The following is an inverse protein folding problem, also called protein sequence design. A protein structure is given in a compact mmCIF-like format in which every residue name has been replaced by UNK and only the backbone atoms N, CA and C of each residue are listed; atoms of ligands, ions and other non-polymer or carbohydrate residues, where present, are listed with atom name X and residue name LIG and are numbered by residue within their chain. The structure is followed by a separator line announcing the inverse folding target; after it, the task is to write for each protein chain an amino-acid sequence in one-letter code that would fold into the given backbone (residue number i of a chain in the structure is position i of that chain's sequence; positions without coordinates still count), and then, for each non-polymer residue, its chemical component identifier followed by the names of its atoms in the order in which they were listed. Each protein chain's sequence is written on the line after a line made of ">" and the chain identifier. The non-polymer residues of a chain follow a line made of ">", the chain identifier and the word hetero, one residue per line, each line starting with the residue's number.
data_IF_862756678664
#
_entry.id   IF_862756678664
#
_cell.length_a   1.000
_cell.length_b   1.000
_cell.length_c   1.000
_cell.angle_alpha   90.00
_cell.angle_beta   90.00
_cell.angle_gamma   90.00
#
_symmetry.space_group_name_H-M   'P 1'
#
loop_
_entity.id
_entity.type
_entity.pdbx_description
1 polymer ?
#
# COMPACT_ATOMS: atom_id res chain seq x y z
N UNK A 1 5.20 -19.75 3.78
CA UNK A 1 4.78 -18.71 2.87
C UNK A 1 4.23 -19.47 1.98
N UNK A 2 2.88 -18.90 1.33
CA UNK A 2 2.68 -18.88 0.45
C UNK A 2 3.24 -17.77 -0.94
N UNK A 3 3.41 -16.48 -0.12
CA UNK A 3 4.42 -15.46 -1.32
C UNK A 3 5.43 -15.73 -0.76
N UNK A 4 6.43 -15.63 -1.72
CA UNK A 4 7.32 -14.67 -1.02
C UNK A 4 8.20 -13.66 -1.16
N UNK A 5 7.36 -12.47 -2.68
CA UNK A 5 7.63 -11.28 -2.38
C UNK A 5 6.08 -10.47 -2.62
N UNK A 6 6.06 -10.15 -1.86
CA UNK A 6 4.64 -9.27 -1.80
C UNK A 6 4.81 -7.85 -1.67
N UNK A 7 4.53 -6.57 -2.68
CA UNK A 7 4.18 -5.84 -2.23
C UNK A 7 2.74 -5.08 -1.32
N UNK A 8 3.15 -4.42 -0.26
CA UNK A 8 1.73 -4.09 0.56
C UNK A 8 1.25 -2.83 0.60
N UNK A 9 0.89 -2.28 0.19
CA UNK A 9 -0.26 -0.56 -0.21
C UNK A 9 -1.18 -0.39 1.32
N UNK A 10 -0.38 0.34 1.48
CA UNK A 10 -1.04 1.41 3.33
C UNK A 10 -2.00 2.15 2.87
N UNK A 11 -3.33 2.62 2.93
CA UNK A 11 -3.59 4.02 3.46
C UNK A 11 -2.93 5.06 4.09
N UNK A 12 -2.49 6.22 3.98
CA UNK A 12 -2.10 7.47 4.68
C UNK A 12 -2.60 7.62 5.99
N UNK A 13 -3.89 7.30 5.91
CA UNK A 13 -5.24 7.47 7.13
C UNK A 13 -4.97 6.54 8.07
N UNK A 14 -4.41 4.97 7.77
CA UNK A 14 -3.63 4.08 8.79
C UNK A 14 -2.66 4.42 9.65
N UNK A 15 -2.02 4.92 9.29
CA UNK A 15 -1.26 5.84 10.19
C UNK A 15 -1.53 7.49 11.49
N UNK A 16 -2.84 7.48 10.95
CA UNK A 16 -3.30 8.45 12.06
C UNK A 16 -3.51 7.81 13.29
N UNK A 17 -3.53 6.47 13.64
CA UNK A 17 -4.24 5.66 14.66
C UNK A 17 -5.70 6.39 15.17
N UNK A 18 -5.80 6.44 16.03
CA UNK A 18 -7.16 7.77 16.74
C UNK A 18 -7.09 8.85 17.03
N UNK A 19 -5.95 10.01 15.89
CA UNK A 19 -5.77 11.23 15.73
C UNK A 19 -6.74 11.44 14.13
N UNK A 20 -6.96 12.80 14.04
CA UNK A 20 -7.85 13.09 12.82
C UNK A 20 -6.89 13.69 11.23
N UNK A 21 -5.81 13.54 12.08
CA UNK A 21 -4.19 14.21 10.96
C UNK A 21 -3.18 13.76 11.54
N UNK A 22 -1.72 13.62 10.81
CA UNK A 22 -0.64 12.96 10.93
C UNK A 22 -0.45 11.95 11.39
N UNK A 23 0.96 11.72 11.82
CA UNK A 23 0.97 10.11 11.94
C UNK A 23 1.31 9.64 13.78
N UNK A 24 0.84 8.77 13.86
CA UNK A 24 0.46 7.84 15.04
C UNK A 24 2.06 7.12 15.67
N UNK A 25 2.80 7.47 16.60
CA UNK A 25 3.99 6.25 16.63
C UNK A 25 3.45 4.85 17.34
N UNK A 26 2.00 4.67 18.05
CA UNK A 26 2.06 3.59 18.59
C UNK A 26 1.56 2.83 17.33
N UNK A 27 0.78 3.36 16.42
CA UNK A 27 0.33 2.49 15.38
C UNK A 27 1.70 2.38 14.21
N UNK A 28 2.70 3.22 14.08
CA UNK A 28 3.53 3.00 13.38
C UNK A 28 4.62 1.26 14.01
N UNK A 29 4.62 1.61 15.51
CA UNK A 29 4.98 0.39 16.11
C UNK A 29 4.41 -1.00 16.29
N UNK A 30 3.54 -0.73 15.96
CA UNK A 30 1.85 -1.93 15.65
C UNK A 30 2.40 -2.08 14.43
N UNK A 31 2.61 -1.76 13.07
CA UNK A 31 2.96 -2.06 11.79
C UNK A 31 3.81 -2.69 11.46
N UNK A 32 5.01 -2.06 12.14
CA UNK A 32 6.48 -2.44 12.36
C UNK A 32 6.43 -4.08 12.61
N UNK A 33 5.78 -4.29 14.07
CA UNK A 33 5.67 -5.55 14.23
C UNK A 33 4.96 -6.97 13.68
N UNK A 34 4.34 -6.46 12.52
CA UNK A 34 3.21 -6.87 11.74
C UNK A 34 3.85 -7.38 10.69
N UNK A 35 4.65 -6.34 10.04
CA UNK A 35 5.89 -6.72 9.37
C UNK A 35 6.87 -7.59 9.28
N UNK A 36 7.38 -6.84 10.75
CA UNK A 36 8.51 -8.04 11.12
C UNK A 36 8.50 -9.38 11.10
N UNK A 37 6.70 -9.60 11.47
CA UNK A 37 6.40 -11.15 11.65
C UNK A 37 6.22 -11.70 10.66
N UNK A 38 6.62 -11.25 9.20
CA UNK A 38 6.62 -11.96 8.00
C UNK A 38 8.05 -11.91 6.98
N UNK A 39 8.89 -11.02 7.25
CA UNK A 39 10.06 -10.85 7.16
C UNK A 39 10.63 -11.81 7.75
N UNK A 40 10.97 -12.34 9.41
CA UNK A 40 11.79 -13.12 10.06
C UNK A 40 11.42 -14.32 9.61
N UNK A 41 10.28 -14.58 8.84
CA UNK A 41 9.84 -15.93 7.81
C UNK A 41 10.60 -15.72 6.47
N UNK A 42 11.26 -14.73 5.90
CA UNK A 42 12.04 -14.71 4.67
C UNK A 42 11.19 -14.25 3.84
N UNK A 43 9.99 -13.75 3.93
CA UNK A 43 8.97 -12.68 3.09
C UNK A 43 9.72 -11.64 2.80
N UNK A 44 9.83 -11.27 1.27
CA UNK A 44 10.68 -10.08 0.88
C UNK A 44 9.34 -9.06 0.70
N UNK A 45 9.52 -8.34 1.37
CA UNK A 45 8.77 -6.92 1.67
C UNK A 45 9.07 -5.92 0.57
N UNK A 46 8.02 -5.23 -0.17
CA UNK A 46 7.82 -3.90 -0.73
C UNK A 46 6.67 -2.84 0.26
N UNK A 47 6.45 -1.66 0.32
CA UNK A 47 5.56 -1.03 0.72
C UNK A 47 5.29 0.24 0.18
N UNK A 48 4.03 0.62 -0.31
CA UNK A 48 3.20 1.86 -0.62
C UNK A 48 2.62 2.38 0.51
N UNK A 49 3.34 3.28 0.40
CA UNK A 49 2.42 4.23 1.60
C UNK A 49 1.35 5.71 0.87
N UNK A 50 0.23 5.41 1.02
CA UNK A 50 -0.41 6.76 0.77
C UNK A 50 0.02 7.43 1.60
N UNK A 51 -0.46 9.21 1.06
CA UNK A 51 0.29 10.97 2.17
C UNK A 51 -1.11 11.52 2.21
N UNK A 52 -2.89 10.58 2.85
CA UNK A 52 -3.92 11.26 2.79
C UNK A 52 -4.27 11.81 4.50
N UNK A 53 -3.30 11.07 5.19
CA UNK A 53 -2.84 11.95 6.77
C UNK A 53 -2.21 13.33 6.66
N UNK A 54 -1.48 13.53 5.56
CA UNK A 54 -0.85 14.73 5.75
C UNK A 54 -1.30 15.87 4.83
N UNK A 55 -1.63 15.39 3.48
CA UNK A 55 -2.30 16.58 2.47
C UNK A 55 -2.99 15.11 1.86
N UNK A 56 -4.50 15.82 1.10
CA UNK A 56 -5.31 15.23 0.17
C UNK A 56 -5.25 16.29 -0.79
N UNK A 57 -4.62 16.36 -2.14
CA UNK A 57 -4.52 16.63 -2.96
C UNK A 57 -5.99 17.17 -3.84
N UNK A 58 -6.49 16.21 -4.11
CA UNK A 58 -8.17 16.25 -4.56
C UNK A 58 -9.10 17.48 -3.85
N UNK A 59 -8.32 17.59 -2.48
CA UNK A 59 -9.35 18.07 -1.14
C UNK A 59 -8.67 19.59 -1.53
N UNK A 60 -7.50 19.78 -1.55
CA UNK A 60 -6.89 20.79 -1.84
C UNK A 60 -6.80 21.77 -3.48
N UNK A 61 -7.86 21.10 -4.69
CA UNK A 61 -8.00 21.31 -5.70
C UNK A 61 -8.93 22.01 -5.85
N UNK A 62 -10.33 21.19 -5.20
CA UNK A 62 -11.81 21.96 -5.24
C UNK A 62 -11.76 23.38 -4.52
N UNK A 63 -10.38 24.11 -3.96
CA UNK A 63 -10.47 24.91 -3.23
C UNK A 63 -9.89 25.65 -4.15
N UNK A 64 -9.28 25.61 -5.16
CA UNK A 64 -8.55 26.81 -6.09
C UNK A 64 -7.28 26.52 -6.49
N UNK A 65 -6.75 25.51 -5.25
CA UNK A 65 -5.46 24.95 -5.67
C UNK A 65 -4.64 23.93 -7.42
N UNK A 66 -3.65 24.90 -7.40
CA UNK A 66 -3.58 24.08 -8.82
C UNK A 66 -3.34 22.42 -8.56
N UNK A 67 -3.96 21.57 -9.71
CA UNK A 67 -3.93 20.30 -9.30
C UNK A 67 -2.58 19.67 -9.32
N UNK A 68 -1.66 19.86 -10.20
CA UNK A 68 -0.35 19.28 -10.23
C UNK A 68 0.45 19.65 -9.25
N UNK A 69 0.18 20.90 -8.66
CA UNK A 69 0.67 21.62 -7.33
C UNK A 69 0.73 20.54 -5.67
N UNK A 70 -0.83 20.16 -5.93
CA UNK A 70 -1.78 19.58 -4.64
C UNK A 70 -0.87 18.23 -5.06
N UNK A 71 -0.93 17.76 -6.37
CA UNK A 71 0.18 16.16 -6.70
C UNK A 71 0.54 16.14 -5.92
N UNK A 72 2.35 16.80 -5.95
CA UNK A 72 3.50 16.97 -5.89
C UNK A 72 3.50 16.75 -4.19
N UNK A 73 2.35 17.91 -3.21
CA UNK A 73 2.90 18.08 -2.07
C UNK A 73 1.92 16.83 -1.56
N UNK A 74 0.76 15.71 -2.31
CA UNK A 74 0.91 14.78 -2.01
C UNK A 74 2.13 13.37 -1.75
N UNK A 75 2.56 13.79 -3.17
CA UNK A 75 3.85 12.66 -3.18
C UNK A 75 4.96 13.01 -2.13
N UNK A 76 5.14 14.45 -1.56
CA UNK A 76 5.91 14.62 -0.70
C UNK A 76 5.03 14.12 0.46
N UNK A 77 4.20 14.10 0.92
CA UNK A 77 3.40 13.26 2.27
C UNK A 77 3.78 12.28 2.24
N UNK A 78 4.10 11.50 1.06
CA UNK A 78 4.34 10.21 1.16
C UNK A 78 5.59 9.38 1.57
N UNK A 79 6.28 10.62 1.03
CA UNK A 79 7.95 10.54 1.31
C UNK A 79 8.00 10.91 3.15
N UNK A 80 7.18 11.76 3.95
CA UNK A 80 7.29 11.59 5.03
C UNK A 80 6.86 10.72 5.77
N UNK A 81 5.49 9.68 5.28
CA UNK A 81 5.33 9.00 5.92
C UNK A 81 5.82 7.73 5.81
N UNK A 82 6.76 7.36 4.63
CA UNK A 82 8.14 6.62 4.19
C UNK A 82 9.12 6.69 5.30
N UNK A 83 9.48 7.84 5.75
CA UNK A 83 10.76 8.10 6.54
C UNK A 83 10.68 7.62 7.89
N UNK A 84 8.81 7.74 8.74
CA UNK A 84 8.58 7.15 9.58
C UNK A 84 8.36 6.35 9.43
N UNK A 85 7.85 5.58 8.59
CA UNK A 85 7.78 4.07 8.97
C UNK A 85 9.16 2.93 8.78
N UNK A 86 10.22 3.83 7.81
CA UNK A 86 11.80 3.63 7.77
C UNK A 86 11.76 3.48 9.39
N UNK A 87 11.66 4.56 10.01
CA UNK A 87 12.09 4.58 11.37
C UNK A 87 11.94 3.24 12.52
N UNK A 88 10.64 3.53 12.41
CA UNK A 88 9.21 2.12 13.55
C UNK A 88 10.37 0.50 13.08
N UNK A 89 10.50 0.73 11.50
CA UNK A 89 10.87 -0.74 11.04
C UNK A 89 11.98 -0.98 12.03
N UNK A 90 13.16 0.27 11.54
CA UNK A 90 14.43 0.06 11.94
C UNK A 90 14.51 -0.43 13.65
N UNK A 91 14.02 0.61 14.11
CA UNK A 91 13.87 0.09 15.87
C UNK A 91 13.00 -1.26 16.09
N UNK A 92 12.11 -1.90 15.01
CA UNK A 92 11.89 -3.27 15.79
C UNK A 92 13.00 -4.24 14.93
N UNK A 93 14.74 -3.37 14.46
CA UNK A 93 15.51 -4.13 13.90
C UNK A 93 15.35 -4.91 12.26
N UNK A 94 14.21 -4.61 12.00
CA UNK A 94 14.33 -4.55 10.03
C UNK A 94 14.65 -3.93 9.30
N UNK A 95 15.99 -3.79 8.46
CA UNK A 95 16.54 -3.47 8.04
C UNK A 95 15.59 -2.97 6.99
N UNK A 96 15.91 -1.48 6.46
CA UNK A 96 14.61 -0.97 5.73
C UNK A 96 15.56 0.16 4.69
N UNK A 97 14.86 0.23 3.73
CA UNK A 97 15.30 1.32 2.34
C UNK A 97 14.18 2.22 2.09
N UNK A 98 14.34 3.15 2.05
CA UNK A 98 13.33 4.59 1.47
C UNK A 98 13.72 4.60 -0.31
N UNK A 99 13.02 4.23 -0.60
CA UNK A 99 13.19 4.68 -2.43
C UNK A 99 12.11 6.08 -2.96
N UNK A 100 11.98 6.62 -3.56
CA UNK A 100 11.84 7.81 -3.70
C UNK A 100 11.80 8.06 -5.58
N UNK A 101 10.83 7.95 -6.06
CA UNK A 101 10.32 8.22 -7.17
C UNK A 101 10.30 9.94 -7.78
N UNK A 102 10.86 10.96 -6.74
CA UNK A 102 11.03 12.36 -7.06
C UNK A 102 12.71 12.09 -6.17
N UNK A 103 13.62 12.63 -7.05
CA UNK A 103 14.99 12.97 -6.42
C UNK A 103 15.08 13.67 -5.50
N UNK A 104 15.21 13.10 -4.23
CA UNK A 104 15.45 13.65 -2.55
C UNK A 104 16.75 13.49 -1.94
N UNK A 105 17.82 13.29 -2.74
CA UNK A 105 18.69 12.64 -2.82
C UNK A 105 20.02 12.71 -0.96
N UNK A 106 19.17 13.82 -0.09
CA UNK A 106 19.43 14.24 1.16
C UNK A 106 18.68 12.76 2.02
N UNK A 107 17.52 12.67 1.55
CA UNK A 107 16.82 12.14 2.39
C UNK A 107 16.12 10.54 2.02
N UNK A 108 16.23 9.86 0.68
CA UNK A 108 15.76 8.70 0.39
C UNK A 108 16.67 8.54 -0.82
N UNK A 109 17.11 7.26 -1.15
CA UNK A 109 17.93 6.68 -2.46
C UNK A 109 16.54 7.34 -3.45
N UNK A 110 16.97 6.91 -4.97
CA UNK A 110 16.42 7.29 -6.39
C UNK A 110 15.69 5.77 -6.59
N UNK A 111 14.76 6.30 -6.72
CA UNK A 111 14.01 4.54 -7.37
C UNK A 111 14.42 4.22 -8.61
N UNK A 112 15.35 3.15 -8.57
CA UNK A 112 16.12 2.24 -9.40
C UNK A 112 15.57 0.87 -9.14
N UNK A 113 15.06 0.18 -10.44
CA UNK A 113 14.62 -1.09 -10.33
C UNK A 113 15.36 -2.23 -9.75
N UNK A 114 16.86 -1.89 -9.81
CA UNK A 114 17.78 -3.35 -10.18
C UNK A 114 18.37 -3.04 -8.32
N UNK A 115 18.06 -1.52 -7.99
CA UNK A 115 18.63 -1.90 -6.50
C UNK A 115 17.44 -1.87 -5.74
N UNK A 116 16.29 -2.20 -5.89
CA UNK A 116 15.27 -2.31 -5.26
C UNK A 116 15.15 -3.81 -4.87
N UNK A 117 14.91 -4.53 -6.21
CA UNK A 117 15.36 -6.07 -6.44
C UNK A 117 16.54 -6.69 -5.34
N UNK A 118 17.60 -5.95 -5.39
CA UNK A 118 19.08 -6.12 -4.54
C UNK A 118 18.21 -5.78 -3.13
N UNK A 119 17.74 -5.17 -2.99
CA UNK A 119 17.57 -4.83 -1.25
C UNK A 119 16.47 -5.97 -0.99
N UNK A 120 15.63 -6.15 -1.87
CA UNK A 120 14.46 -7.52 -1.00
C UNK A 120 15.29 -8.45 -1.27
N UNK A 121 16.09 -9.10 -2.03
CA UNK A 121 17.17 -10.33 -1.77
C UNK A 121 17.67 -10.55 -0.96
N UNK A 122 18.20 -9.21 -0.30
CA UNK A 122 18.97 -9.08 1.06
C UNK A 122 18.10 -9.09 2.13
N UNK A 123 16.82 -9.65 2.44
CA UNK A 123 15.89 -9.66 3.32
C UNK A 123 15.74 -7.79 3.74
N UNK A 124 16.00 -6.92 2.92
CA UNK A 124 15.34 -5.75 3.42
C UNK A 124 14.30 -5.05 2.96
N UNK A 125 13.53 -4.78 3.90
CA UNK A 125 11.75 -4.15 3.31
C UNK A 125 12.51 -2.54 2.25
N UNK A 126 11.64 -2.42 0.97
CA UNK A 126 11.80 -1.59 0.75
C UNK A 126 10.51 -0.87 0.66
N UNK A 127 10.76 0.64 0.90
CA UNK A 127 9.34 1.66 0.98
C UNK A 127 9.55 2.66 0.22
N UNK A 128 8.33 2.08 -1.29
CA UNK A 128 8.24 3.76 -2.12
C UNK A 128 7.74 5.04 -1.88
N UNK A 129 8.17 5.91 -2.16
CA UNK A 129 7.61 7.11 -1.99
C UNK A 129 7.89 8.01 -2.76
N UNK A 130 6.93 9.01 -3.10
CA UNK A 130 6.78 9.91 -4.24
C UNK A 130 5.98 9.21 -5.39
N UNK A 131 5.07 8.36 -4.96
CA UNK A 131 3.78 7.60 -6.07
C UNK A 131 4.55 7.48 -7.47
N UNK A 132 4.03 7.61 -8.31
CA UNK A 132 4.79 7.51 -9.30
C UNK A 132 5.51 7.98 -10.20
N UNK A 133 6.11 9.60 -9.68
CA UNK A 133 6.78 10.57 -9.88
C UNK A 133 6.31 11.74 -10.71
N UNK A 134 5.00 11.28 -11.31
CA UNK A 134 3.80 11.93 -11.84
C UNK A 134 2.67 12.65 -11.23
N UNK A 135 2.16 14.07 -11.52
CA UNK A 135 0.87 14.27 -11.21
C UNK A 135 -0.42 13.07 -12.01
N UNK A 136 -1.46 13.32 -11.18
CA UNK A 136 -3.09 12.63 -11.79
C UNK A 136 -2.64 11.13 -11.46
N UNK A 137 -1.75 10.42 -10.68
CA UNK A 137 -2.01 9.67 -10.73
C UNK A 137 -1.87 9.14 -8.45
N UNK A 138 -2.38 7.89 -8.68
CA UNK A 138 -2.79 8.17 -7.54
C UNK A 138 -1.85 7.20 -6.74
N UNK A 139 -1.47 6.59 -5.33
CA UNK A 139 -0.92 5.57 -4.51
C UNK A 139 -1.47 3.94 -4.75
N UNK A 140 -2.06 4.08 -5.32
CA UNK A 140 -2.89 2.55 -5.94
C UNK A 140 -2.36 2.62 -7.46
N UNK A 141 -2.05 3.53 -7.96
CA UNK A 141 -1.51 3.12 -9.23
C UNK A 141 -0.32 2.87 -9.33
N UNK A 142 0.52 3.98 -8.31
CA UNK A 142 2.01 3.62 -8.02
C UNK A 142 2.29 2.10 -7.54
N UNK A 143 1.26 1.71 -6.51
CA UNK A 143 1.54 0.09 -6.10
C UNK A 143 1.46 -1.29 -6.67
N UNK A 144 0.83 -0.72 -7.84
CA UNK A 144 0.89 -1.91 -9.21
C UNK A 144 1.84 -1.78 -9.68
N UNK A 145 1.79 -0.37 -10.03
CA UNK A 145 3.46 -0.16 -11.08
C UNK A 145 4.80 -0.28 -10.63
N UNK A 146 4.60 -0.65 -9.36
CA UNK A 146 6.03 -0.78 -8.22
C UNK A 146 5.62 -2.34 -8.25
N UNK A 147 4.82 -3.37 -7.79
CA UNK A 147 4.44 -4.45 -7.63
C UNK A 147 4.72 -5.30 -8.80
N UNK A 148 4.56 -4.81 -10.28
CA UNK A 148 5.15 -5.62 -11.63
C UNK A 148 6.57 -5.20 -11.81
N UNK A 149 7.42 -4.13 -11.29
CA UNK A 149 8.48 -3.68 -11.81
C UNK A 149 9.27 -4.20 -10.78
N UNK A 150 8.99 -5.10 -9.25
CA UNK A 150 9.82 -5.87 -8.16
C UNK A 150 9.30 -7.12 -8.83
N UNK A 151 8.65 -7.77 -9.50
CA UNK A 151 8.10 -9.22 -9.85
C UNK A 151 7.27 -9.55 -8.18
N UNK A 152 6.40 -9.10 -7.94
CA UNK A 152 5.68 -9.04 -6.62
C UNK A 152 4.94 -10.52 -6.99
N UNK A 153 4.73 -11.33 -6.23
CA UNK A 153 3.51 -12.40 -6.48
C UNK A 153 2.04 -11.58 -6.19
N UNK A 154 1.85 -10.84 -5.57
CA UNK A 154 0.43 -10.17 -4.93
C UNK A 154 0.61 -8.39 -4.75
N UNK A 155 -0.10 -8.57 -4.74
CA UNK A 155 -0.73 -6.83 -3.84
C UNK A 155 -1.52 -6.97 -2.54
N UNK A 156 -1.40 -6.67 -1.55
CA UNK A 156 -1.74 -6.82 -0.29
C UNK A 156 -2.27 -5.71 -0.11
N UNK A 157 -3.35 -5.19 0.01
CA UNK A 157 -3.92 -3.76 -0.13
C UNK A 157 -4.70 -3.90 1.61
N UNK A 158 -3.81 -3.55 2.28
CA UNK A 158 -4.62 -3.15 3.86
C UNK A 158 -5.04 -2.02 4.27
N UNK A 159 -6.50 -2.14 4.49
CA UNK A 159 -7.61 -1.11 4.63
C UNK A 159 -8.14 -1.77 6.21
N UNK A 160 -9.02 -1.03 6.68
CA UNK A 160 -10.12 -0.92 7.88
C UNK A 160 -11.55 -1.78 7.85
N UNK A 161 -11.38 -2.47 6.33
CA UNK A 161 -12.73 -3.25 5.97
C UNK A 161 -11.62 -4.45 5.71
N UNK A 162 -12.43 -5.87 6.05
CA UNK A 162 -12.10 -7.06 5.98
C UNK A 162 -12.22 -7.50 4.62
N UNK A 163 -12.42 -7.18 3.13
CA UNK A 163 -12.49 -7.22 2.03
C UNK A 163 -13.39 -6.20 1.21
N UNK A 164 -14.13 -6.67 0.10
CA UNK A 164 -14.57 -6.45 -0.72
C UNK A 164 -15.66 -6.66 -1.08
N UNK A 165 -17.20 -6.25 -0.72
CA UNK A 165 -18.64 -6.04 -0.39
C UNK A 165 -19.24 -5.44 -1.83
N UNK A 166 -20.54 -6.18 -1.91
CA UNK A 166 -21.28 -5.66 -3.01
C UNK A 166 -22.28 -4.49 -2.86
N UNK A 167 -22.13 -3.87 -1.79
CA UNK A 167 -22.10 -2.86 -1.30
C UNK A 167 -21.49 -2.16 -0.05
N UNK A 168 -21.43 -0.66 0.57
CA UNK A 168 -20.67 -0.27 1.46
C UNK A 168 -21.54 -1.07 2.93
N UNK A 169 -20.48 -1.74 3.63
CA UNK A 169 -20.76 -2.56 4.71
C UNK A 169 -21.11 -1.32 6.16
N UNK A 170 -20.31 0.02 5.58
CA UNK A 170 -20.45 0.89 6.98
C UNK A 170 -22.33 1.27 6.43
N UNK A 171 -22.93 1.54 5.72
CA UNK A 171 -24.34 2.13 5.12
C UNK A 171 -25.48 1.08 4.91
N UNK A 172 -24.83 0.01 4.66
CA UNK A 172 -26.00 -1.36 4.33
C UNK A 172 -25.43 -2.50 5.02
N UNK A 173 -26.09 -2.71 5.99
CA UNK A 173 -25.79 -4.11 7.25
C UNK A 173 -26.11 -5.37 6.20
N UNK A 174 -27.14 -5.20 4.99
CA UNK A 174 -27.21 -6.70 4.23
C UNK A 174 -25.82 -6.96 3.60
N UNK A 175 -25.10 -5.44 3.17
CA UNK A 175 -23.81 -6.10 2.15
C UNK A 175 -23.04 -7.33 2.46
N UNK A 176 -22.82 -8.34 0.88
CA UNK A 176 -22.41 -9.16 1.54
C UNK A 176 -20.88 -9.10 0.80
N UNK A 177 -20.11 -9.75 1.51
CA UNK A 177 -18.81 -9.83 1.37
C UNK A 177 -18.17 -11.37 0.36
N UNK A 178 -17.37 -11.12 -0.92
CA UNK A 178 -16.76 -11.27 -1.73
C UNK A 178 -15.37 -12.33 -0.87
N UNK A 179 -15.63 -13.66 -0.72
CA UNK A 179 -14.18 -14.33 -0.30
C UNK A 179 -13.00 -14.23 -1.82
N UNK A 180 -13.87 -14.36 -3.54
CA UNK A 180 -12.71 -14.55 -3.93
C UNK A 180 -14.37 -13.44 -5.27
N UNK A 181 -12.84 -13.04 -6.26
CA UNK A 181 -13.87 -12.26 -7.10
C UNK A 181 -13.08 -11.31 -8.88
N UNK A 182 -13.71 -11.74 -9.34
CA UNK A 182 -12.98 -11.68 -10.99
C UNK A 182 -12.40 -9.92 -10.84
N UNK A 183 -11.21 -9.92 -11.91
CA UNK A 183 -11.38 -8.39 -12.28
C UNK A 183 -12.63 -7.80 -13.01
N UNK A 184 -12.66 -8.58 -14.12
CA UNK A 184 -14.58 -8.53 -14.83
C UNK A 184 -15.77 -8.08 -13.87
N UNK A 185 -16.06 -8.81 -13.09
CA UNK A 185 -16.89 -9.08 -12.00
C UNK A 185 -16.94 -7.41 -11.29
N UNK A 186 -15.18 -6.91 -10.52
CA UNK A 186 -15.00 -5.67 -10.28
C UNK A 186 -15.77 -4.35 -10.53
N UNK A 187 -14.95 -4.69 -12.41
CA UNK A 187 -15.56 -3.40 -12.90
C UNK A 187 -16.59 -3.30 -13.59
N UNK A 188 -17.52 -4.82 -13.87
CA UNK A 188 -19.08 -4.47 -14.00
C UNK A 188 -19.88 -3.69 -13.37
N UNK A 189 -19.82 -4.44 -11.73
CA UNK A 189 -20.40 -4.15 -10.59
C UNK A 189 -20.01 -2.38 -10.19
N UNK A 190 -18.70 -1.58 -10.78
CA UNK A 190 -18.11 -0.55 -10.38
C UNK A 190 -18.24 -0.55 -8.48
N UNK A 191 -17.25 -1.53 -8.05
CA UNK A 191 -16.80 -1.61 -6.54
C UNK A 191 -15.63 -1.00 -6.64
N UNK A 192 -15.02 -0.18 -5.77
CA UNK A 192 -14.32 0.75 -5.43
C UNK A 192 -13.79 0.15 -4.99
N UNK A 193 -12.47 -0.44 -5.22
CA UNK A 193 -11.70 -1.02 -4.79
C UNK A 193 -9.87 -0.62 -4.76
N UNK A 194 -9.71 0.34 -6.32
CA UNK A 194 -9.24 1.00 -6.45
C UNK A 194 -9.27 1.73 -7.25
N UNK A 195 -8.54 2.84 -7.61
CA UNK A 195 -8.68 3.50 -8.93
C UNK A 195 -8.65 2.53 -10.25
N UNK A 196 -9.46 3.04 -10.84
CA UNK A 196 -9.17 2.30 -12.73
C UNK A 196 -8.04 1.79 -13.59
N UNK A 197 -7.19 2.62 -13.37
CA UNK A 197 -5.60 2.74 -13.65
C UNK A 197 -5.01 1.56 -13.08
N UNK A 198 -5.20 1.72 -11.52
CA UNK A 198 -4.24 0.85 -10.95
C UNK A 198 -4.94 -0.79 -11.56
N UNK A 199 -6.16 -0.98 -11.31
CA UNK A 199 -6.84 -2.03 -11.15
C UNK A 199 -7.29 -2.62 -12.64
N UNK A 200 -6.96 -1.92 -13.83
CA UNK A 200 -6.75 -2.28 -15.11
C UNK A 200 -5.29 -2.64 -15.38
N UNK A 201 -4.21 -2.19 -14.86
CA UNK A 201 -2.35 -2.41 -15.14
C UNK A 201 -2.89 -3.82 -13.92
N UNK A 202 -2.99 -4.26 -13.25
CA UNK A 202 -2.78 -5.22 -12.29
C UNK A 202 -3.52 -6.58 -13.26
N UNK A 203 -4.69 -5.96 -13.59
CA UNK A 203 -5.26 -7.18 -14.39
C UNK A 203 -4.76 -7.68 -15.59
N UNK A 204 -4.20 -6.37 -16.78
CA UNK A 204 -3.26 -6.81 -17.52
C UNK A 204 -2.04 -7.43 -17.33
N UNK A 205 -1.60 -7.58 -16.26
CA UNK A 205 -0.37 -8.27 -15.80
C UNK A 205 -0.25 -9.55 -14.79
N UNK A 206 -1.46 -9.87 -14.81
CA UNK A 206 -2.29 -11.11 -13.89
C UNK A 206 -2.03 -11.30 -12.30
N UNK A 207 -1.53 -9.71 -12.07
CA UNK A 207 -1.02 -9.40 -10.70
C UNK A 207 -2.36 -9.61 -9.60
N UNK A 208 -2.65 -10.42 -9.11
CA UNK A 208 -3.64 -10.48 -7.80
C UNK A 208 -3.28 -9.57 -6.64
N UNK A 209 -4.99 -9.41 -6.21
CA UNK A 209 -4.77 -8.16 -5.30
C UNK A 209 -5.63 -8.82 -4.13
N UNK A 210 -5.18 -8.93 -3.23
CA UNK A 210 -6.03 -9.18 -2.02
C UNK A 210 -6.03 -7.97 -0.59
N UNK A 211 -7.94 -7.88 -0.99
CA UNK A 211 -8.09 -6.59 0.54
C UNK A 211 -8.25 -7.40 1.50
N UNK A 212 -7.73 -7.06 2.84
CA UNK A 212 -7.76 -7.41 4.03
C UNK A 212 -7.68 -6.66 5.03
N UNK A 213 -8.40 -6.34 6.17
CA UNK A 213 -8.18 -5.65 7.72
C UNK A 213 -7.09 -5.69 7.98
N UNK A 214 -6.07 -4.46 7.78
CA UNK A 214 -4.47 -4.73 8.73
C UNK A 214 -4.59 -4.10 9.71
N UNK A 215 -6.15 -3.92 10.66
CA UNK A 215 -6.15 -3.18 11.95
C UNK A 215 -6.00 -4.17 12.77
N UNK A 216 -6.70 -5.95 12.54
CA UNK A 216 -6.46 -6.99 13.19
C UNK A 216 -4.88 -7.59 13.23
N UNK A 217 -4.64 -7.65 14.35
CA UNK A 217 -3.31 -7.78 14.74
C UNK A 217 -2.77 -9.47 14.18
N UNK A 218 -2.04 -9.64 13.25
CA UNK A 218 -1.38 -10.94 12.52
C UNK A 218 -2.52 -11.30 11.26
N UNK A 219 -3.42 -10.25 11.39
CA UNK A 219 -3.96 -10.89 9.64
C UNK A 219 -3.19 -10.33 8.66
N UNK A 220 -1.85 -9.67 8.42
CA UNK A 220 -1.05 -9.29 7.60
C UNK A 220 0.30 -11.39 7.12
N UNK A 221 0.21 -11.86 8.74
CA UNK A 221 0.62 -12.75 8.47
C UNK A 221 0.54 -14.03 8.06
N UNK A 222 -1.23 -14.07 8.24
CA UNK A 222 -2.18 -15.24 7.74
C UNK A 222 -2.59 -15.03 6.53
N UNK A 223 -2.61 -13.99 5.87
CA UNK A 223 -2.69 -13.14 4.31
C UNK A 223 -1.52 -13.97 3.31
N UNK A 224 -0.39 -13.83 3.99
CA UNK A 224 1.32 -14.65 3.44
C UNK A 224 1.30 -15.59 3.74
N UNK A 225 0.61 -16.35 4.60
CA UNK A 225 0.33 -17.64 4.89
C UNK A 225 -0.35 -18.68 3.54
N UNK A 226 -1.36 -17.79 2.90
CA UNK A 226 -2.16 -18.30 2.55
C UNK A 226 -3.89 -18.98 3.05
N UNK A 227 -3.87 -18.13 4.32
CA UNK A 227 -5.31 -18.69 5.11
C UNK A 227 -6.07 -17.45 3.93
N UNK A 228 -7.71 -18.20 3.87
CA UNK A 228 -8.47 -17.23 3.60
C UNK A 228 -9.25 -16.45 4.49
N UNK A 229 -8.14 -14.68 4.23
CA UNK A 229 -8.61 -13.38 4.78
C UNK A 229 -9.10 -12.59 3.86
N UNK A 230 -9.52 -12.14 3.84
CA UNK A 230 -10.24 -10.81 3.01
C UNK A 230 -10.85 -11.31 2.06
N UNK A 231 -10.50 -10.35 0.80
CA UNK A 231 -11.16 -10.33 -0.43
C UNK A 231 -9.79 -10.75 -1.59
N UNK A 232 -10.16 -11.94 -2.47
CA UNK A 232 -8.90 -12.01 -3.46
C UNK A 232 -9.64 -11.83 -4.70
N UNK A 233 -8.66 -10.91 -5.42
CA UNK A 233 -9.16 -10.15 -7.09
C UNK A 233 -8.23 -10.84 -7.85
N UNK A 234 -8.33 -11.56 -8.47
CA UNK A 234 -7.71 -12.40 -9.74
C UNK A 234 -8.59 -12.40 -11.35
N UNK A 235 -7.91 -12.89 -12.09
CA UNK A 235 -8.77 -13.60 -13.38
C UNK A 235 -9.61 -14.67 -12.97
#
# INVERSE_FOLDING_TARGET
>A
MKYKRILLKLSGEALMGNRQYGIDPDRLAEYAQDIKSITDKNVEVAIVIGGGNIFRGVAGASKGMDRVQGDYMGMLATVINGLALQGALEDAKVPTRLQTAIKINEVAEPFIRRKAMRHLEKGRVVIFGGGTGNPYFTTDSAAVLRAIEIEADVILKGTRVDGIYNADPEKDKSAIKFDHISFDDVLQQGLKVMDTTAFTLSQENELPIIVFDMNKKGNLLKVVSGEKIGTKVNL
#
